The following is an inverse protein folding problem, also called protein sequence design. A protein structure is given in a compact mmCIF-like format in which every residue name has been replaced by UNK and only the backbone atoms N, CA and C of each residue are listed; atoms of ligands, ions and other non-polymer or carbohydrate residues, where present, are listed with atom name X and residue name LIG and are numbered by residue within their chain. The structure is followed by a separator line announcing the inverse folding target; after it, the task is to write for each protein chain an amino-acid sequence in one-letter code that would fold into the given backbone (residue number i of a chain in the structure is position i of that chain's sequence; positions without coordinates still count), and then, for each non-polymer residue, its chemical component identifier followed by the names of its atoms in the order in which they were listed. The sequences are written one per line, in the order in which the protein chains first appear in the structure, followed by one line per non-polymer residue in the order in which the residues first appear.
data_IF_986556647029
#
_entry.id   IF_986556647029
#
_cell.length_a   1.000
_cell.length_b   1.000
_cell.length_c   1.000
_cell.angle_alpha   90.00
_cell.angle_beta   90.00
_cell.angle_gamma   90.00
#
_symmetry.space_group_name_H-M   'P 1'
#
loop_
_entity.id
_entity.type
_entity.pdbx_description
1 polymer ?
#
# COMPACT_ATOMS: atom_id res chain seq x y z
N UNK A 1 43.59 9.50 40.54
CA UNK A 1 45.57 9.80 40.03
C UNK A 1 45.46 10.90 39.32
N UNK A 2 45.14 12.05 39.60
CA UNK A 2 45.38 13.35 38.76
C UNK A 2 46.52 13.81 38.78
N UNK A 3 47.22 13.51 37.46
CA UNK A 3 48.29 14.35 37.05
C UNK A 3 48.50 15.30 36.40
N UNK A 4 49.22 16.64 37.00
CA UNK A 4 48.90 18.11 36.77
C UNK A 4 49.90 17.93 36.05
N UNK A 5 50.62 18.12 34.51
CA UNK A 5 51.69 18.40 33.37
C UNK A 5 51.49 19.80 33.87
N UNK A 6 52.69 20.33 34.49
CA UNK A 6 52.98 22.34 34.19
C UNK A 6 54.05 21.90 33.39
N UNK A 7 53.95 22.47 32.27
CA UNK A 7 55.16 22.86 31.36
C UNK A 7 55.40 24.11 31.69
N UNK A 8 56.84 24.59 31.67
CA UNK A 8 57.27 26.01 32.60
C UNK A 8 58.00 26.37 31.19
N UNK A 9 57.50 27.73 30.92
CA UNK A 9 58.10 29.03 30.13
C UNK A 9 58.93 29.78 30.60
N UNK A 10 60.02 29.68 30.23
CA UNK A 10 61.22 30.78 31.11
C UNK A 10 61.47 31.68 30.15
N UNK A 11 61.27 32.89 31.11
CA UNK A 11 62.27 33.83 30.86
C UNK A 11 62.69 35.05 31.46
N UNK A 12 63.84 35.17 32.51
CA UNK A 12 64.70 36.20 33.05
C UNK A 12 63.91 37.23 33.50
N UNK A 13 64.60 37.84 34.51
CA UNK A 13 65.98 37.95 35.68
C UNK A 13 65.67 38.43 36.90
N UNK A 14 66.35 37.99 38.02
CA UNK A 14 66.71 38.83 39.23
C UNK A 14 66.17 39.65 39.57
N UNK A 15 65.76 39.90 41.11
CA UNK A 15 66.71 39.58 42.38
C UNK A 15 66.31 39.69 43.63
N UNK A 16 66.57 39.00 44.77
CA UNK A 16 66.39 39.15 45.96
C UNK A 16 65.03 38.32 47.02
N UNK A 17 65.40 37.48 48.05
CA UNK A 17 64.19 36.76 48.95
C UNK A 17 63.82 37.43 49.11
N UNK A 18 62.32 36.83 48.77
CA UNK A 18 61.37 37.32 49.86
C UNK A 18 60.35 35.92 49.45
N UNK A 19 60.68 35.06 51.17
CA UNK A 19 59.91 34.15 51.43
C UNK A 19 58.83 33.98 50.24
N UNK A 20 58.96 33.20 49.81
CA UNK A 20 57.17 32.00 49.16
C UNK A 20 56.23 32.14 50.30
N UNK A 21 55.61 32.99 50.46
CA UNK A 21 54.27 33.19 51.43
C UNK A 21 53.34 32.66 50.29
N UNK A 22 53.00 30.99 50.48
CA UNK A 22 52.05 30.28 50.05
C UNK A 22 50.69 31.25 51.06
N UNK A 23 49.70 32.30 50.33
CA UNK A 23 48.72 32.56 50.80
C UNK A 23 47.49 31.77 50.24
N UNK A 24 47.32 30.71 51.23
CA UNK A 24 45.83 29.92 52.06
C UNK A 24 45.16 30.89 51.40
N UNK A 25 43.88 31.17 50.60
CA UNK A 25 42.68 32.15 51.20
C UNK A 25 41.99 30.99 51.31
N UNK A 26 40.88 31.07 52.93
CA UNK A 26 40.56 30.40 53.61
C UNK A 26 39.27 30.54 53.38
N UNK A 27 38.67 31.61 52.35
CA UNK A 27 38.01 32.34 52.68
C UNK A 27 37.57 32.10 50.83
N UNK A 28 36.02 31.27 50.50
CA UNK A 28 36.25 30.72 48.95
C UNK A 28 35.61 32.22 48.49
N UNK A 29 36.51 32.79 47.65
CA UNK A 29 36.13 33.70 46.83
C UNK A 29 35.20 33.69 46.17
N UNK A 30 34.51 34.77 45.60
CA UNK A 30 33.56 34.96 44.29
C UNK A 30 33.98 34.86 43.01
N UNK A 31 34.17 34.01 42.40
CA UNK A 31 34.52 33.50 41.19
C UNK A 31 33.95 35.15 40.27
N UNK A 32 35.57 35.77 39.30
CA UNK A 32 35.17 36.78 38.40
C UNK A 32 34.09 36.30 37.48
N UNK A 33 32.97 36.81 37.11
CA UNK A 33 31.88 36.76 35.82
C UNK A 33 32.99 35.95 34.76
N UNK A 34 34.50 37.19 34.08
CA UNK A 34 35.01 36.50 33.30
C UNK A 34 36.02 35.33 33.32
N UNK A 35 35.80 34.40 34.65
CA UNK A 35 35.98 33.11 34.88
C UNK A 35 35.19 32.13 34.61
N UNK A 36 34.13 32.25 34.34
CA UNK A 36 32.45 31.23 34.11
C UNK A 36 32.62 31.05 32.61
N UNK A 37 33.01 30.27 32.23
CA UNK A 37 33.15 29.44 30.94
C UNK A 37 31.52 29.01 30.67
N UNK A 38 30.56 29.24 30.09
CA UNK A 38 29.58 28.52 30.08
C UNK A 38 29.80 27.47 28.88
N UNK A 39 30.09 26.47 28.77
CA UNK A 39 30.44 25.39 27.69
C UNK A 39 29.07 24.70 27.71
N UNK A 40 28.16 25.16 26.55
CA UNK A 40 27.13 24.69 25.81
C UNK A 40 27.11 23.48 25.64
N UNK A 41 26.72 22.29 26.25
CA UNK A 41 27.39 20.84 25.38
C UNK A 41 27.33 20.84 23.93
N UNK A 42 28.03 20.49 23.19
CA UNK A 42 28.03 20.44 21.98
C UNK A 42 27.20 19.47 21.54
N UNK A 43 26.88 18.32 22.61
CA UNK A 43 26.35 16.79 21.82
C UNK A 43 25.10 16.88 21.52
N UNK A 44 24.09 18.12 21.36
CA UNK A 44 22.92 17.47 21.17
C UNK A 44 22.41 18.38 19.68
N UNK A 45 24.19 18.37 18.53
CA UNK A 45 23.70 18.68 16.96
C UNK A 45 23.22 17.46 16.11
N UNK A 46 23.31 16.17 16.93
CA UNK A 46 23.59 15.12 16.09
C UNK A 46 22.35 13.67 16.95
N UNK A 47 21.44 14.30 18.24
CA UNK A 47 21.52 13.47 18.88
C UNK A 47 19.65 13.19 18.42
N UNK A 48 19.65 12.23 18.17
CA UNK A 48 17.83 11.44 17.68
C UNK A 48 16.99 11.87 19.14
N UNK A 49 16.05 12.24 18.64
CA UNK A 49 14.76 12.05 19.98
C UNK A 49 15.15 10.19 20.21
N UNK A 50 14.99 10.53 21.44
CA UNK A 50 14.94 9.49 22.55
C UNK A 50 13.12 8.93 22.42
N UNK A 51 12.82 8.69 21.33
CA UNK A 51 11.26 8.01 21.17
C UNK A 51 10.76 7.31 22.45
N UNK A 52 9.90 7.95 23.33
CA UNK A 52 8.94 6.60 24.42
C UNK A 52 8.51 5.62 23.59
N UNK A 53 8.10 4.73 24.05
CA UNK A 53 7.91 3.48 23.45
C UNK A 53 5.81 3.69 22.58
N UNK A 54 5.84 5.14 23.64
CA UNK A 54 4.38 5.59 23.05
C UNK A 54 4.26 5.84 21.78
N UNK A 55 5.72 6.87 21.78
CA UNK A 55 5.58 7.85 20.22
C UNK A 55 6.05 7.11 19.24
N UNK A 56 6.86 5.28 19.84
CA UNK A 56 7.38 5.08 18.42
C UNK A 56 6.08 4.30 17.77
N UNK A 57 5.33 3.93 18.75
CA UNK A 57 4.27 2.90 18.26
C UNK A 57 3.07 4.00 17.24
N UNK A 58 2.90 5.35 17.90
CA UNK A 58 2.02 6.21 16.95
C UNK A 58 2.79 6.33 16.23
N UNK A 59 4.00 6.71 15.81
CA UNK A 59 5.02 6.64 14.55
C UNK A 59 4.79 5.38 13.96
N UNK A 60 4.79 4.16 14.50
CA UNK A 60 4.55 3.32 13.56
C UNK A 60 2.97 3.16 12.91
N UNK A 61 1.90 3.93 13.84
CA UNK A 61 0.21 3.89 13.39
C UNK A 61 0.36 4.89 12.23
N UNK A 62 1.14 6.48 12.25
CA UNK A 62 1.19 7.50 11.35
C UNK A 62 1.60 6.46 9.94
N UNK A 63 2.51 5.98 9.73
CA UNK A 63 3.41 5.27 8.45
C UNK A 63 2.07 4.11 8.35
N UNK A 64 1.79 3.36 8.91
CA UNK A 64 0.72 2.34 8.39
C UNK A 64 -0.35 3.41 7.67
N UNK A 65 -0.55 4.43 8.33
CA UNK A 65 -2.08 5.05 8.09
C UNK A 65 -1.90 6.05 6.85
N UNK A 66 -0.37 6.30 6.55
CA UNK A 66 0.49 6.94 5.04
C UNK A 66 -0.03 5.99 4.19
N UNK A 67 0.95 4.76 4.24
CA UNK A 67 0.64 3.53 3.71
C UNK A 67 -0.63 2.86 2.62
N UNK A 68 -1.80 3.00 3.68
CA UNK A 68 -3.16 2.61 3.29
C UNK A 68 -3.60 3.61 2.38
N UNK A 69 -3.45 5.19 2.63
CA UNK A 69 -3.83 5.95 1.81
C UNK A 69 -3.56 6.11 0.71
N UNK A 70 -2.03 5.86 0.43
CA UNK A 70 -1.36 5.82 -0.96
C UNK A 70 -1.33 4.78 -1.57
N UNK A 71 -1.44 3.64 -0.99
CA UNK A 71 -2.22 2.35 -1.98
C UNK A 71 -3.62 2.59 -2.37
N UNK A 72 -4.76 3.30 -1.62
CA UNK A 72 -5.77 3.61 -1.91
C UNK A 72 -5.87 4.74 -3.44
N UNK A 73 -4.82 5.90 -2.89
CA UNK A 73 -4.68 6.35 -4.46
C UNK A 73 -4.01 5.77 -5.99
N UNK A 74 -3.13 4.94 -5.37
CA UNK A 74 -2.87 4.27 -6.32
C UNK A 74 -4.13 3.57 -6.76
N UNK A 75 -4.80 2.45 -5.92
CA UNK A 75 -5.74 1.67 -6.65
C UNK A 75 -6.90 2.48 -7.35
N UNK A 76 -7.35 3.80 -7.05
CA UNK A 76 -7.92 4.72 -7.76
C UNK A 76 -7.56 5.06 -9.28
N UNK A 77 -6.06 4.44 -9.38
CA UNK A 77 -5.66 4.74 -10.81
C UNK A 77 -5.88 3.91 -11.89
N UNK A 78 -6.27 2.56 -11.40
CA UNK A 78 -6.55 1.19 -12.07
C UNK A 78 -8.20 1.72 -12.30
N UNK A 79 -9.22 2.51 -11.91
CA UNK A 79 -10.51 2.80 -12.38
C UNK A 79 -10.64 3.12 -13.75
N UNK A 80 -11.35 2.84 -14.53
CA UNK A 80 -11.88 3.21 -16.03
C UNK A 80 -12.15 4.38 -16.28
N UNK A 81 -11.81 5.17 -17.27
CA UNK A 81 -12.63 6.23 -18.35
C UNK A 81 -12.09 7.37 -17.72
N UNK A 82 -13.28 7.84 -17.07
CA UNK A 82 -13.57 9.66 -16.59
C UNK A 82 -12.99 9.48 -14.93
N UNK A 83 -13.42 7.76 -14.24
CA UNK A 83 -13.56 7.85 -12.90
C UNK A 83 -11.44 7.57 -12.50
N UNK A 84 -10.37 7.54 -13.20
CA UNK A 84 -9.46 7.22 -13.19
C UNK A 84 -8.97 8.33 -12.21
N UNK A 85 -8.06 7.31 -11.30
CA UNK A 85 -7.91 8.59 -10.22
C UNK A 85 -8.45 9.14 -9.05
N UNK A 86 -9.62 8.72 -8.75
CA UNK A 86 -11.07 9.42 -8.33
C UNK A 86 -10.83 8.44 -7.40
N UNK A 87 -10.21 8.69 -6.00
CA UNK A 87 -10.61 8.02 -4.63
C UNK A 87 -11.82 7.73 -4.50
N UNK A 88 -12.57 8.50 -4.43
CA UNK A 88 -13.99 8.86 -4.09
C UNK A 88 -14.98 7.86 -5.05
N UNK A 89 -14.60 7.39 -6.25
CA UNK A 89 -15.54 6.56 -7.04
C UNK A 89 -14.99 5.16 -6.46
N UNK A 90 -13.58 5.06 -6.25
CA UNK A 90 -13.17 3.68 -5.69
C UNK A 90 -14.05 3.12 -4.61
N UNK A 91 -14.38 4.35 -3.81
CA UNK A 91 -14.98 4.21 -2.53
C UNK A 91 -16.35 3.76 -2.90
N UNK A 92 -17.18 4.25 -3.59
CA UNK A 92 -18.24 4.40 -4.37
C UNK A 92 -18.61 2.85 -5.07
N UNK A 93 -17.48 2.36 -5.47
CA UNK A 93 -17.22 1.25 -6.32
C UNK A 93 -17.67 0.15 -4.90
N UNK A 94 -16.74 0.42 -3.94
CA UNK A 94 -16.34 -0.83 -2.97
C UNK A 94 -17.95 -0.92 -2.03
N UNK A 95 -18.61 0.28 -1.81
CA UNK A 95 -20.04 0.23 -1.33
C UNK A 95 -21.16 -0.79 -1.98
N UNK A 96 -20.72 -0.35 -3.07
CA UNK A 96 -21.84 -0.88 -4.09
C UNK A 96 -21.84 -2.28 -4.31
N UNK A 97 -20.70 -2.96 -4.59
CA UNK A 97 -20.10 -4.25 -4.44
C UNK A 97 -19.72 -5.11 -3.03
N UNK A 98 -20.32 -4.28 -1.94
CA UNK A 98 -19.81 -5.05 -0.31
C UNK A 98 -21.01 -5.29 -0.38
N UNK A 99 -22.77 -4.76 -1.13
CA UNK A 99 -23.73 -5.37 -0.49
C UNK A 99 -24.45 -6.37 -1.68
N UNK A 100 -23.55 -6.56 -2.30
CA UNK A 100 -23.96 -8.12 -3.56
C UNK A 100 -23.53 -9.07 -2.89
N UNK A 101 -24.36 -10.27 -3.28
CA UNK A 101 -24.26 -11.76 -2.64
C UNK A 101 -23.24 -11.95 -4.27
N UNK A 102 -22.88 -13.52 -3.59
CA UNK A 102 -21.79 -14.06 -4.10
C UNK A 102 -21.72 -14.32 -5.47
N UNK A 103 -23.09 -14.59 -6.12
CA UNK A 103 -23.63 -14.61 -7.22
C UNK A 103 -23.76 -13.82 -7.95
N UNK A 104 -23.99 -12.73 -7.85
CA UNK A 104 -23.89 -11.26 -8.87
C UNK A 104 -22.50 -10.97 -9.17
N UNK A 105 -21.56 -11.02 -7.49
CA UNK A 105 -20.20 -10.57 -7.38
C UNK A 105 -19.17 -11.73 -8.70
N UNK A 106 -19.76 -12.56 -8.97
CA UNK A 106 -18.77 -13.41 -10.11
C UNK A 106 -19.10 -12.71 -11.27
N UNK A 107 -20.42 -11.93 -11.62
CA UNK A 107 -20.26 -11.23 -13.01
C UNK A 107 -20.30 -10.09 -12.92
N UNK A 108 -19.37 -9.47 -12.16
CA UNK A 108 -18.54 -8.26 -12.34
C UNK A 108 -17.28 -8.62 -12.69
N UNK A 109 -16.46 -7.25 -13.05
CA UNK A 109 -15.16 -7.22 -13.82
C UNK A 109 -14.32 -7.81 -12.56
N UNK A 110 -12.95 -8.51 -12.98
CA UNK A 110 -12.51 -9.31 -11.55
C UNK A 110 -11.89 -8.34 -11.09
N UNK A 111 -11.25 -7.01 -11.76
CA UNK A 111 -10.10 -6.20 -11.72
C UNK A 111 -11.01 -4.86 -10.18
N UNK A 112 -11.98 -4.78 -10.89
CA UNK A 112 -13.21 -3.90 -9.94
C UNK A 112 -13.61 -5.14 -8.47
N UNK A 113 -13.52 -6.57 -8.50
CA UNK A 113 -13.34 -7.19 -7.38
C UNK A 113 -12.70 -7.18 -6.25
N UNK A 114 -11.20 -7.48 -7.17
CA UNK A 114 -10.32 -7.46 -6.29
C UNK A 114 -10.05 -6.36 -5.68
N UNK A 115 -9.88 -4.71 -6.82
CA UNK A 115 -10.19 -3.54 -5.85
C UNK A 115 -10.93 -3.53 -4.86
N UNK A 116 -12.06 -3.91 -4.68
CA UNK A 116 -13.30 -3.68 -3.62
C UNK A 116 -12.51 -4.47 -2.45
N UNK A 117 -12.00 -5.69 -2.28
CA UNK A 117 -11.57 -6.56 -1.78
C UNK A 117 -10.54 -5.73 -0.90
N UNK A 118 -9.47 -5.40 -1.73
CA UNK A 118 -8.38 -4.76 -1.43
C UNK A 118 -8.63 -3.68 -0.27
N UNK A 119 -9.73 -3.05 -0.60
CA UNK A 119 -10.17 -1.61 -0.20
C UNK A 119 -10.96 -2.18 1.47
N UNK A 120 -11.96 -3.24 1.49
CA UNK A 120 -12.10 -3.99 2.67
C UNK A 120 -10.92 -4.33 3.53
N UNK A 121 -10.20 -5.21 2.83
CA UNK A 121 -9.10 -5.82 3.65
C UNK A 121 -8.51 -4.34 4.38
N UNK A 122 -7.89 -3.06 3.90
CA UNK A 122 -7.28 -2.23 4.20
C UNK A 122 -8.11 -1.53 5.39
N UNK A 123 -9.70 -1.33 5.35
CA UNK A 123 -10.40 -1.09 6.72
C UNK A 123 -10.30 -1.96 7.79
N UNK A 124 -10.23 -3.59 7.54
CA UNK A 124 -10.03 -4.23 8.38
C UNK A 124 -9.12 -3.73 9.46
N UNK A 125 -7.51 -3.58 8.38
CA UNK A 125 -6.74 -3.18 9.24
C UNK A 125 -6.16 -1.91 9.94
N UNK A 126 -7.16 -1.11 9.44
CA UNK A 126 -7.32 0.09 9.90
C UNK A 126 -7.97 0.54 11.56
N UNK A 127 -9.35 -0.21 10.94
CA UNK A 127 -10.33 -0.88 12.59
C UNK A 127 -9.18 -2.12 13.80
N UNK A 128 -8.64 -2.32 13.26
CA UNK A 128 -7.88 -2.88 14.32
C UNK A 128 -6.53 -2.64 14.86
N UNK A 129 -5.84 -1.53 13.86
CA UNK A 129 -4.54 -0.38 14.50
C UNK A 129 -5.55 1.07 15.08
N UNK A 130 -7.03 1.02 15.25
CA UNK A 130 -7.34 1.85 16.20
C UNK A 130 -7.65 1.46 17.19
N UNK A 131 -8.36 0.27 17.29
CA UNK A 131 -8.08 -0.73 18.69
C UNK A 131 -7.22 -0.40 19.52
N UNK A 132 -5.75 -0.89 18.53
CA UNK A 132 -4.98 -0.95 19.27
C UNK A 132 -3.76 0.03 19.93
N UNK A 133 -4.56 1.81 19.42
CA UNK A 133 -4.17 2.61 20.15
C UNK A 133 -3.70 2.47 21.52
N UNK A 134 -2.59 3.40 22.11
CA UNK A 134 -2.50 3.66 23.20
C UNK A 134 -3.24 4.22 23.67
N UNK A 135 -4.45 4.35 24.32
CA UNK A 135 -5.05 5.43 25.14
C UNK A 135 -4.75 6.58 26.18
N UNK A 136 -4.81 7.46 26.69
CA UNK A 136 -3.95 8.34 27.04
C UNK A 136 -4.54 8.34 28.62
N UNK A 137 -4.21 8.29 30.09
CA UNK A 137 -5.20 8.32 30.70
C UNK A 137 -4.30 9.09 31.78
N UNK A 138 -5.11 10.16 32.56
CA UNK A 138 -4.66 11.01 34.04
C UNK A 138 -3.82 9.91 34.61
N UNK A 139 -2.32 10.54 34.49
CA UNK A 139 -1.83 9.31 35.73
C UNK A 139 -2.62 10.07 37.56
N UNK A 140 -3.12 9.28 38.45
CA UNK A 140 -4.09 10.04 39.20
C UNK A 140 -2.53 9.98 40.50
N UNK A 141 -2.18 9.70 40.26
CA UNK A 141 -0.29 9.74 41.07
C UNK A 141 0.37 10.72 41.22
N UNK A 142 0.07 11.42 39.65
CA UNK A 142 1.41 12.50 39.97
C UNK A 142 -0.11 14.27 38.44
N UNK A 143 -0.41 14.60 39.08
CA UNK A 143 -1.16 15.80 38.15
C UNK A 143 -0.04 16.15 37.21
N UNK A 144 0.47 16.22 36.61
CA UNK A 144 1.21 16.16 35.17
C UNK A 144 1.59 15.23 34.24
N UNK A 145 1.79 13.85 35.49
CA UNK A 145 2.04 12.78 34.53
C UNK A 145 0.90 12.05 33.76
N UNK A 146 1.29 11.25 32.80
CA UNK A 146 0.04 10.37 31.61
C UNK A 146 0.45 8.90 31.67
N UNK A 147 -0.34 8.45 32.20
CA UNK A 147 -0.22 6.80 32.34
C UNK A 147 -0.97 6.21 30.77
N UNK A 148 -0.02 5.51 30.02
CA UNK A 148 -1.14 4.81 29.02
C UNK A 148 -1.37 3.54 29.22
N UNK A 149 -2.97 3.13 29.10
CA UNK A 149 -2.88 1.86 28.88
C UNK A 149 -3.58 1.12 28.31
N UNK A 150 -2.61 0.07 27.64
CA UNK A 150 -3.68 -0.63 26.49
C UNK A 150 -4.14 -1.39 26.79
N UNK A 151 -5.41 -0.99 26.11
CA UNK A 151 -6.97 -1.80 26.61
C UNK A 151 -7.25 -2.11 28.04
N UNK A 152 -8.22 -2.12 28.59
CA UNK A 152 -8.43 -2.23 30.60
C UNK A 152 -8.42 -3.77 30.46
N UNK A 153 -7.65 -4.16 30.77
CA UNK A 153 -7.53 -6.27 30.64
C UNK A 153 -8.55 -6.79 31.69
N UNK A 154 -9.04 -5.87 32.51
CA UNK A 154 -9.85 -5.55 33.19
C UNK A 154 -11.72 -6.24 32.70
N UNK A 155 -11.35 -5.48 31.77
CA UNK A 155 -12.94 -5.59 30.74
C UNK A 155 -12.58 -6.64 29.90
N UNK A 156 -12.99 -7.82 29.75
CA UNK A 156 -13.58 -9.09 29.28
C UNK A 156 -13.54 -8.90 28.10
N UNK A 157 -13.81 -7.99 27.14
CA UNK A 157 -13.97 -7.36 25.88
C UNK A 157 -13.10 -6.90 25.19
N UNK A 158 -13.10 -7.16 23.75
CA UNK A 158 -12.47 -6.75 22.33
C UNK A 158 -12.10 -5.33 22.52
N UNK A 159 -10.78 -5.09 22.25
CA UNK A 159 -10.59 -3.29 21.99
C UNK A 159 -11.23 -3.00 20.89
N UNK A 160 -11.62 -4.00 19.43
CA UNK A 160 -12.02 -3.49 18.37
C UNK A 160 -13.77 -4.43 18.44
N UNK A 161 -14.51 -4.15 18.71
CA UNK A 161 -16.26 -4.88 18.62
C UNK A 161 -16.24 -5.55 17.17
N UNK A 162 -16.76 -6.67 17.72
CA UNK A 162 -17.25 -7.86 16.76
C UNK A 162 -17.83 -7.55 15.61
N UNK A 163 -19.10 -6.69 15.49
CA UNK A 163 -19.62 -5.89 15.00
C UNK A 163 -19.10 -4.98 14.30
N UNK A 164 -18.21 -4.58 14.16
CA UNK A 164 -17.19 -3.61 13.16
C UNK A 164 -16.51 -4.77 12.51
N UNK A 165 -15.58 -5.21 13.22
CA UNK A 165 -15.24 -6.33 11.67
C UNK A 165 -15.71 -6.93 11.24
N UNK A 166 -16.90 -7.58 11.48
CA UNK A 166 -18.12 -8.48 10.89
C UNK A 166 -18.28 -7.83 9.65
N UNK A 167 -18.92 -6.29 10.12
CA UNK A 167 -19.67 -5.63 8.62
C UNK A 167 -18.11 -5.31 7.60
N UNK A 168 -17.21 -5.53 7.88
CA UNK A 168 -15.93 -5.20 7.20
C UNK A 168 -15.53 -6.54 6.50
N UNK A 169 -15.69 -7.92 6.99
CA UNK A 169 -15.08 -8.98 6.80
C UNK A 169 -16.08 -9.80 6.17
N UNK A 170 -17.39 -9.55 6.13
CA UNK A 170 -18.37 -10.25 5.51
C UNK A 170 -18.44 -9.87 3.97
N UNK A 171 -18.22 -8.51 3.92
CA UNK A 171 -18.23 -8.24 2.23
C UNK A 171 -16.50 -8.48 1.32
N UNK A 172 -16.05 -8.42 2.37
CA UNK A 172 -14.61 -9.23 1.87
C UNK A 172 -14.34 -10.76 1.19
N UNK A 173 -15.02 -11.33 2.37
CA UNK A 173 -15.05 -12.66 2.31
C UNK A 173 -15.83 -13.25 1.23
N UNK A 174 -17.01 -12.78 0.46
CA UNK A 174 -18.05 -12.75 -0.56
C UNK A 174 -17.07 -12.36 -1.69
N UNK A 175 -16.30 -11.31 -1.50
CA UNK A 175 -15.46 -11.36 -2.54
C UNK A 175 -14.45 -11.67 -2.76
N UNK A 176 -13.58 -12.38 -2.07
CA UNK A 176 -12.65 -13.43 -1.91
C UNK A 176 -13.20 -14.68 -2.02
N UNK A 177 -14.87 -15.25 -2.10
CA UNK A 177 -15.38 -16.33 -2.85
C UNK A 177 -15.59 -16.42 -4.17
N UNK A 178 -16.04 -15.03 -4.77
CA UNK A 178 -16.44 -14.99 -5.92
C UNK A 178 -14.71 -14.86 -7.03
N UNK A 179 -14.31 -14.42 -6.19
CA UNK A 179 -12.96 -13.92 -7.44
C UNK A 179 -12.34 -15.57 -7.44
N UNK A 180 -12.53 -16.66 -6.21
CA UNK A 180 -12.11 -17.92 -6.23
C UNK A 180 -12.73 -18.86 -7.08
N UNK A 181 -13.86 -18.69 -7.03
CA UNK A 181 -14.88 -19.19 -8.08
C UNK A 181 -14.96 -18.80 -9.42
N UNK A 182 -14.40 -17.32 -9.58
CA UNK A 182 -14.17 -17.23 -11.06
C UNK A 182 -12.81 -17.81 -11.86
N UNK A 183 -11.90 -17.69 -10.69
CA UNK A 183 -10.24 -17.81 -11.00
C UNK A 183 -10.63 -19.96 -11.72
N UNK A 184 -11.60 -20.43 -10.68
CA UNK A 184 -11.52 -21.93 -11.16
C UNK A 184 -12.56 -22.20 -12.26
N UNK A 185 -13.32 -21.44 -12.54
CA UNK A 185 -14.29 -21.37 -13.65
C UNK A 185 -13.73 -21.04 -15.21
N UNK A 186 -12.66 -20.10 -14.93
CA UNK A 186 -11.25 -19.59 -16.06
C UNK A 186 -10.07 -20.92 -16.39
N UNK A 187 -9.94 -21.20 -15.24
CA UNK A 187 -9.00 -22.26 -15.34
C UNK A 187 -9.72 -23.86 -16.20
N UNK A 188 -10.91 -24.22 -15.69
CA UNK A 188 -11.79 -25.65 -16.17
C UNK A 188 -12.05 -25.09 -17.75
N UNK A 189 -12.36 -24.00 -18.06
CA UNK A 189 -12.72 -23.18 -19.75
C UNK A 189 -11.07 -23.54 -20.17
N UNK A 190 -9.93 -23.18 -19.73
CA UNK A 190 -8.45 -22.83 -20.10
C UNK A 190 -8.06 -24.47 -21.00
N UNK A 191 -8.68 -25.36 -19.35
CA UNK A 191 -8.27 -26.74 -19.74
C UNK A 191 -9.00 -27.57 -20.95
N UNK A 192 -9.99 -26.96 -20.99
CA UNK A 192 -11.33 -27.68 -22.15
C UNK A 192 -10.06 -26.86 -23.26
N UNK A 193 -10.12 -25.59 -23.61
CA UNK A 193 -9.52 -25.05 -24.82
C UNK A 193 -8.49 -25.89 -25.02
N UNK A 194 -7.33 -26.10 -23.95
CA UNK A 194 -6.18 -26.93 -24.29
C UNK A 194 -6.39 -28.22 -24.99
N UNK A 195 -7.38 -29.17 -24.35
CA UNK A 195 -7.96 -30.30 -25.05
C UNK A 195 -8.71 -30.49 -26.25
N UNK A 196 -9.33 -29.43 -27.07
CA UNK A 196 -9.45 -29.42 -28.01
C UNK A 196 -8.49 -28.82 -29.21
N UNK A 197 -7.86 -27.60 -28.30
CA UNK A 197 -6.12 -27.68 -29.07
C UNK A 197 -5.23 -28.74 -29.89
N UNK A 198 -4.88 -29.99 -28.35
CA UNK A 198 -4.71 -30.86 -28.82
C UNK A 198 -5.01 -31.85 -29.54
N UNK A 199 -6.72 -31.92 -29.68
CA UNK A 199 -7.44 -32.74 -30.66
C UNK A 199 -7.24 -32.26 -32.26
N UNK A 200 -7.46 -30.89 -32.47
CA UNK A 200 -7.43 -30.35 -33.93
C UNK A 200 -6.14 -30.35 -34.56
N UNK A 201 -4.88 -30.30 -33.09
CA UNK A 201 -3.31 -30.36 -33.57
C UNK A 201 -3.04 -32.26 -34.71
N UNK A 202 -4.29 -32.96 -33.39
CA UNK A 202 -3.83 -34.45 -33.64
C UNK A 202 -4.73 -34.85 -35.26
N UNK A 203 -5.74 -34.22 -35.39
CA UNK A 203 -6.32 -34.29 -36.51
C UNK A 203 -5.47 -33.49 -37.90
N UNK A 204 -5.30 -32.38 -37.72
CA UNK A 204 -4.13 -31.66 -38.92
C UNK A 204 -3.23 -32.75 -38.91
N UNK A 205 -2.18 -33.31 -38.08
CA UNK A 205 -1.16 -34.10 -38.03
C UNK A 205 -1.46 -35.49 -38.98
N UNK A 206 -2.71 -36.11 -38.32
CA UNK A 206 -2.64 -36.98 -38.86
C UNK A 206 -3.87 -37.19 -40.81
N UNK A 207 -4.04 -36.22 -40.79
CA UNK A 207 -4.56 -35.43 -42.11
C UNK A 207 -3.79 -35.22 -43.19
N UNK A 208 -2.34 -34.99 -42.92
CA UNK A 208 -1.27 -34.12 -43.85
C UNK A 208 -0.49 -35.64 -43.99
N UNK A 209 -0.70 -36.63 -42.78
CA UNK A 209 0.26 -37.96 -43.30
C UNK A 209 -0.83 -38.46 -44.37
N UNK A 210 -1.93 -38.70 -44.67
CA UNK A 210 -2.80 -39.66 -45.75
C UNK A 210 -2.92 -38.69 -47.06
N UNK A 211 -2.66 -37.59 -47.51
CA UNK A 211 -2.71 -36.55 -48.46
C UNK A 211 -1.72 -36.97 -49.68
N UNK A 212 -1.02 -37.71 -49.25
CA UNK A 212 0.64 -37.86 -49.58
C UNK A 212 0.97 -38.55 -51.06
N UNK A 213 -0.42 -39.78 -51.05
CA UNK A 213 -0.53 -40.96 -52.69
C UNK A 213 -2.25 -40.46 -53.06
N UNK A 214 -2.41 -39.82 -53.76
CA UNK A 214 -3.25 -39.72 -55.05
C UNK A 214 -3.22 -38.44 -55.89
N UNK A 215 -2.45 -38.00 -56.76
CA UNK A 215 -3.33 -37.58 -57.93
C UNK A 215 -2.67 -37.98 -58.78
N UNK A 216 -2.76 -38.81 -60.31
CA UNK A 216 -2.51 -38.63 -61.52
C UNK A 216 -4.13 -38.52 -61.66
N UNK A 217 -4.52 -37.21 -62.47
CA UNK A 217 -5.18 -37.27 -63.59
C UNK A 217 -5.43 -35.54 -63.53
N UNK A 218 -4.24 -35.37 -65.22
CA UNK A 218 -4.50 -34.37 -66.26
C UNK A 218 -6.12 -34.26 -66.60
N UNK A 219 -6.14 -33.27 -66.66
CA UNK A 219 -7.24 -32.65 -67.64
C UNK A 219 -6.93 -31.13 -67.53
N UNK A 220 -6.03 -30.95 -68.64
CA UNK A 220 -6.15 -29.34 -68.89
C UNK A 220 -7.13 -28.99 -70.23
N UNK A 221 -7.96 -27.77 -69.73
CA UNK A 221 -8.64 -27.11 -71.13
C UNK A 221 -8.85 -25.75 -70.53
N UNK A 222 -8.32 -25.45 -71.23
CA UNK A 222 -7.65 -24.27 -71.49
C UNK A 222 -8.60 -22.96 -71.61
N UNK A 223 -8.18 -21.68 -70.72
CA UNK A 223 -8.21 -20.43 -71.86
C UNK A 223 -9.61 -19.50 -71.85
N UNK A 224 -9.85 -18.67 -70.63
CA UNK A 224 -9.59 -17.21 -71.06
C UNK A 224 -10.46 -17.12 -72.61
N UNK A 225 -11.67 -15.99 -72.72
CA UNK A 225 -12.18 -14.87 -73.06
C UNK A 225 -12.89 -14.33 -72.73
N UNK A 226 -13.02 -12.67 -71.71
CA UNK A 226 -13.64 -11.75 -71.63
C UNK A 226 -15.31 -11.10 -72.25
N UNK A 227 -15.61 -10.30 -71.22
CA UNK A 227 -16.65 -8.70 -71.61
C UNK A 227 -18.15 -9.08 -71.56
N UNK A 228 -18.83 -8.57 -70.35
CA UNK A 228 -19.34 -7.72 -70.53
C UNK A 228 -20.37 -7.41 -69.44
N UNK A 229 -20.03 -5.73 -68.89
CA UNK A 229 -21.61 -5.30 -68.13
C UNK A 229 -21.59 -5.16 -66.69
N UNK A 230 -21.75 -4.68 -65.67
CA UNK A 230 -22.01 -3.87 -64.79
C UNK A 230 -23.11 -2.92 -65.31
N UNK A 231 -24.41 -3.54 -64.73
CA UNK A 231 -25.64 -2.00 -64.37
C UNK A 231 -25.95 -2.40 -62.96
N UNK A 232 -25.29 -1.26 -62.41
CA UNK A 232 -25.89 -0.90 -61.06
C UNK A 232 -27.43 0.02 -61.06
N UNK A 233 -28.06 -0.98 -60.47
CA UNK A 233 -29.40 -0.17 -59.99
C UNK A 233 -30.04 -0.12 -58.66
N UNK A 234 -30.01 1.54 -58.17
CA UNK A 234 -30.50 1.89 -57.01
C UNK A 234 -31.37 1.63 -56.93
N UNK A 235 -31.75 1.48 -55.88
CA UNK A 235 -33.54 1.23 -54.86
C UNK A 235 -33.49 3.05 -54.15
N UNK A 236 -34.34 3.33 -54.25
CA UNK A 236 -35.25 4.26 -53.49
C UNK A 236 -36.47 4.21 -51.94
N UNK A 237 -36.09 5.06 -51.42
CA UNK A 237 -37.34 4.77 -50.19
C UNK A 237 -38.57 4.95 -50.83
N UNK A 238 -39.83 5.02 -50.02
CA UNK A 238 -40.95 6.12 -49.65
C UNK A 238 -40.81 5.72 -48.12
N UNK A 239 -41.17 7.34 -48.13
CA UNK A 239 -41.35 7.97 -46.91
C UNK A 239 -43.06 7.61 -46.20
N UNK A 240 -42.61 7.84 -44.67
CA UNK A 240 -44.14 7.45 -43.87
C UNK A 240 -43.71 8.05 -42.92
N UNK A 241 -44.66 9.06 -42.71
CA UNK A 241 -44.95 10.37 -41.78
C UNK A 241 -45.89 9.56 -40.10
N UNK A 242 -45.45 10.44 -39.55
CA UNK A 242 -45.58 10.39 -37.59
C UNK A 242 -47.72 10.77 -38.00
N UNK A 243 -48.48 9.88 -37.14
CA UNK A 243 -49.74 10.04 -37.03
C UNK A 243 -49.84 10.91 -35.61
N UNK A 244 -50.28 11.43 -35.11
CA UNK A 244 -50.82 12.38 -33.70
C UNK A 244 -50.56 11.59 -32.43
#
# INVERSE_FOLDING_TARGET
VVQVDIRSNRERQETSDTRNRVHVLTHPRLVHASEITVQQPTVLQQAEPVLTPTERLRRSDDVIFQALLTKQTILSQFLPGDKKGRTEELEKLTELLGGLAVADLKQRDCKELAMSAIVHGNRLLDSINQGLNARKEADEGNPGGSVLVLDDAEKNLPSVPCYKLTAIAAPLMNHLKALMQVIQDQQQELNTVKQQLYHYKELAESGSRDRSVSEETLTECSSDLQERKLITKRQRTPSIQPVT
#
